data_IF_611755088439
#
_entry.id   IF_611755088439
#
_cell.length_a   1.000
_cell.length_b   1.000
_cell.length_c   1.000
_cell.angle_alpha   90.00
_cell.angle_beta   90.00
_cell.angle_gamma   90.00
#
_symmetry.space_group_name_H-M   'P 1'
#
loop_
_entity.id
_entity.type
_entity.pdbx_description
1 polymer ?
#
# COMPACT_ATOMS: atom_id res chain seq x y z
N UNK A 1 6.16 22.84 11.22
CA UNK A 1 4.71 22.42 11.31
C UNK A 1 4.58 20.66 11.22
N UNK A 2 4.60 20.58 12.77
CA UNK A 2 4.78 19.12 13.09
C UNK A 2 2.77 18.16 12.67
N UNK A 3 2.95 17.67 11.43
CA UNK A 3 2.36 17.08 11.22
C UNK A 3 1.99 15.73 12.13
N UNK A 4 1.21 16.61 12.91
CA UNK A 4 0.54 15.28 14.38
C UNK A 4 -0.14 14.41 13.19
N UNK A 5 0.32 13.28 12.50
CA UNK A 5 -0.45 12.12 11.81
C UNK A 5 0.68 11.03 12.86
N UNK A 6 -1.12 10.18 13.32
CA UNK A 6 -0.92 9.21 13.94
C UNK A 6 -0.68 7.85 13.25
N UNK A 7 0.59 7.34 13.66
CA UNK A 7 0.87 6.11 12.47
C UNK A 7 -0.21 4.80 13.25
N UNK A 8 -0.33 3.57 12.29
CA UNK A 8 -1.10 2.67 12.98
C UNK A 8 -0.54 1.55 13.89
N UNK A 9 -1.47 1.25 14.89
CA UNK A 9 -0.91 0.48 15.90
C UNK A 9 -1.67 -0.85 15.58
N UNK A 10 -2.52 -1.23 15.11
CA UNK A 10 -3.26 -2.24 14.67
C UNK A 10 -3.50 -2.65 12.99
N UNK A 11 -3.39 -4.02 12.67
CA UNK A 11 -3.76 -4.86 12.20
C UNK A 11 -4.81 -4.40 11.05
N UNK A 12 -6.07 -3.91 11.93
CA UNK A 12 -7.04 -3.46 11.47
C UNK A 12 -7.39 -2.17 10.82
N UNK A 13 -6.28 -1.33 10.82
CA UNK A 13 -5.99 0.28 10.71
C UNK A 13 -5.20 0.10 9.41
N UNK A 14 -4.93 -1.41 9.06
CA UNK A 14 -4.13 -1.30 7.56
C UNK A 14 -5.51 -2.12 6.54
N UNK A 15 -6.35 -2.93 7.02
CA UNK A 15 -7.34 -3.73 6.31
C UNK A 15 -8.41 -2.14 6.24
N UNK A 16 -8.66 -1.74 6.90
CA UNK A 16 -9.65 -0.03 6.62
C UNK A 16 -8.63 0.65 5.77
N UNK A 17 -7.79 0.92 5.70
CA UNK A 17 -7.08 1.87 4.77
C UNK A 17 -6.67 1.20 3.63
N UNK A 18 -6.59 0.06 3.72
CA UNK A 18 -6.45 -0.52 2.29
C UNK A 18 -7.59 -0.45 1.56
N UNK A 19 -8.69 -0.77 1.80
CA UNK A 19 -10.17 -0.68 1.24
C UNK A 19 -10.49 0.69 1.11
N UNK A 20 -9.80 1.41 1.71
CA UNK A 20 -10.06 2.62 1.74
C UNK A 20 -9.41 3.78 0.06
N UNK A 21 -8.26 2.93 0.29
CA UNK A 21 -7.31 3.19 -1.04
C UNK A 21 -7.69 2.64 -1.90
N UNK A 22 -8.30 1.41 -1.96
CA UNK A 22 -9.05 0.88 -3.10
C UNK A 22 -10.30 1.20 -3.56
N UNK A 23 -10.97 1.85 -2.74
CA UNK A 23 -12.10 2.57 -3.30
C UNK A 23 -11.58 3.99 -3.25
N UNK A 24 -10.80 5.28 -2.77
CA UNK A 24 -10.59 6.37 -3.56
C UNK A 24 -9.92 6.00 -4.99
N UNK A 25 -9.30 5.00 -5.37
CA UNK A 25 -8.98 5.35 -6.77
C UNK A 25 -9.88 4.68 -7.98
N UNK A 26 -11.10 4.79 -7.24
CA UNK A 26 -12.20 4.80 -8.34
C UNK A 26 -12.81 6.17 -8.84
N UNK A 27 -12.60 7.20 -7.91
CA UNK A 27 -12.84 8.86 -7.26
C UNK A 27 -12.00 9.58 -7.51
N UNK A 28 -11.08 9.62 -7.21
CA UNK A 28 -9.79 10.13 -7.38
C UNK A 28 -8.46 10.04 -8.42
N UNK A 29 -8.77 10.91 -9.42
CA UNK A 29 -7.91 11.22 -10.48
C UNK A 29 -6.34 11.30 -10.01
N UNK A 30 -6.29 12.16 -9.15
CA UNK A 30 -5.07 12.71 -8.89
C UNK A 30 -4.15 11.43 -8.03
N UNK A 31 -4.87 11.58 -6.83
CA UNK A 31 -4.09 10.02 -6.38
C UNK A 31 -4.14 8.27 -7.48
N UNK A 32 -4.96 8.32 -8.12
CA UNK A 32 -4.65 7.62 -9.57
C UNK A 32 -3.14 7.93 -10.89
N UNK A 33 -3.05 9.49 -10.46
CA UNK A 33 -1.94 9.70 -11.09
C UNK A 33 -0.61 9.56 -10.42
N UNK A 34 -0.52 9.36 -9.21
CA UNK A 34 0.38 8.82 -8.49
C UNK A 34 1.18 7.64 -8.34
N UNK A 35 0.27 6.94 -8.74
CA UNK A 35 0.42 4.96 -8.53
C UNK A 35 1.86 4.61 -8.92
N UNK A 36 2.21 5.18 -10.19
CA UNK A 36 3.78 5.24 -10.44
C UNK A 36 4.97 5.46 -9.37
N UNK A 37 4.49 6.35 -8.32
CA UNK A 37 5.30 6.91 -7.23
C UNK A 37 5.81 6.25 -6.13
N UNK A 38 4.80 4.95 -5.94
CA UNK A 38 4.71 4.12 -4.83
C UNK A 38 5.88 3.20 -4.90
N UNK A 39 6.60 2.92 -4.10
CA UNK A 39 7.28 1.41 -4.37
C UNK A 39 7.03 0.74 -3.41
N UNK A 40 6.88 0.79 -2.01
CA UNK A 40 6.36 -0.17 -1.17
C UNK A 40 4.52 -0.22 -1.63
N UNK A 41 4.73 -1.12 -1.20
CA UNK A 41 3.21 -2.22 -1.57
C UNK A 41 3.23 -2.99 -0.70
N UNK A 42 1.64 -2.92 -0.09
CA UNK A 42 1.55 -3.75 0.95
C UNK A 42 -0.04 -5.23 0.35
N UNK A 43 0.55 -6.11 0.55
CA UNK A 43 -0.69 -6.83 0.10
C UNK A 43 -1.45 -7.80 1.09
N UNK A 44 -2.87 -7.41 0.93
CA UNK A 44 -3.60 -8.17 1.82
C UNK A 44 -4.66 -9.67 1.29
N UNK A 45 -3.87 -11.10 1.94
CA UNK A 45 -4.77 -12.16 1.55
C UNK A 45 -6.27 -11.93 1.54
N UNK A 46 -6.57 -11.43 2.35
CA UNK A 46 -8.19 -11.97 2.86
C UNK A 46 -8.98 -10.80 1.91
N UNK A 47 -8.27 -10.00 1.36
CA UNK A 47 -8.99 -9.01 0.88
C UNK A 47 -8.76 -9.32 -0.86
N UNK A 48 -7.57 -9.68 -1.58
CA UNK A 48 -6.80 -9.53 -2.69
C UNK A 48 -6.69 -8.51 -2.76
N UNK A 49 -6.47 -7.37 -2.05
CA UNK A 49 -5.82 -5.88 -2.60
C UNK A 49 -4.71 -5.69 -2.15
N UNK A 50 -4.35 -4.14 -2.74
CA UNK A 50 -2.89 -3.72 -2.51
C UNK A 50 -3.29 -2.18 -1.86
N UNK A 51 -2.15 -1.69 -1.44
CA UNK A 51 -2.31 -0.70 -0.66
C UNK A 51 -0.44 -0.45 -0.34
N UNK A 52 -0.17 1.03 -0.69
CA UNK A 52 1.61 1.35 -0.74
C UNK A 52 1.73 1.84 0.61
N UNK A 53 2.81 2.22 1.23
CA UNK A 53 3.43 2.03 2.54
C UNK A 53 3.16 3.82 2.86
N UNK A 54 2.98 5.16 2.15
CA UNK A 54 2.75 6.08 3.10
C UNK A 54 1.53 6.34 2.76
N UNK A 55 0.36 5.13 2.30
CA UNK A 55 -1.29 4.83 2.42
C UNK A 55 -1.82 4.43 3.93
N UNK A 56 -1.44 2.97 3.54
CA UNK A 56 -1.84 2.13 4.99
C UNK A 56 -0.94 2.28 6.20
N UNK A 57 -0.02 3.34 6.60
CA UNK A 57 0.86 3.37 7.68
C UNK A 57 0.60 4.26 8.32
N UNK A 58 -0.50 4.92 8.38
CA UNK A 58 -1.31 6.13 9.02
C UNK A 58 -2.65 5.64 9.47
N UNK A 59 -3.13 6.36 11.00
CA UNK A 59 -4.63 5.76 10.61
C UNK A 59 -5.71 6.56 9.86
N UNK A 60 -6.47 6.66 9.51
CA UNK A 60 -7.83 7.34 8.95
C UNK A 60 -7.41 7.36 7.83
N UNK A 61 -6.30 7.01 6.90
CA UNK A 61 -5.91 7.64 5.94
C UNK A 61 -7.16 7.60 4.90
N UNK A 62 -6.92 8.92 3.96
CA UNK A 62 -7.80 9.10 2.75
C UNK A 62 -7.52 9.82 1.71
N UNK A 63 -7.62 9.31 0.00
CA UNK A 63 -7.06 10.30 -0.97
C UNK A 63 -6.70 11.93 -0.61
N UNK A 64 -7.74 12.35 0.37
CA UNK A 64 -7.87 14.17 0.89
C UNK A 64 -6.83 14.27 2.03
N UNK A 65 -6.97 13.25 2.98
CA UNK A 65 -6.06 13.25 4.00
C UNK A 65 -4.25 13.50 3.17
N UNK A 66 -3.90 12.11 1.62
CA UNK A 66 -2.78 12.12 1.51
C UNK A 66 -2.61 13.16 0.64
N UNK A 67 -3.29 13.90 0.11
CA UNK A 67 -2.72 15.31 -0.95
C UNK A 67 -2.70 16.19 -0.03
N UNK A 68 -3.10 16.30 1.60
CA UNK A 68 -2.74 17.06 2.50
C UNK A 68 -1.12 17.24 3.31
N UNK A 69 -0.71 16.52 2.48
CA UNK A 69 0.96 16.23 2.76
C UNK A 69 1.71 15.08 3.63
N UNK A 70 1.31 13.89 3.58
CA UNK A 70 1.67 12.55 3.96
C UNK A 70 2.72 12.26 3.13
N UNK A 71 3.83 12.33 3.32
CA UNK A 71 5.16 12.49 2.78
C UNK A 71 6.36 11.10 3.83
N UNK A 72 6.24 10.97 5.17
CA UNK A 72 7.18 10.38 5.39
C UNK A 72 6.70 8.46 5.01
N UNK A 73 7.56 8.16 3.90
CA UNK A 73 7.11 6.54 3.71
C UNK A 73 8.05 5.91 4.72
N UNK A 74 9.12 6.68 5.60
CA UNK A 74 10.28 5.60 6.30
C UNK A 74 9.09 5.22 7.66
N UNK A 75 8.80 6.58 8.18
CA UNK A 75 7.83 6.23 9.43
C UNK A 75 7.08 5.06 9.43
N UNK A 76 6.16 5.22 7.96
CA UNK A 76 5.29 4.25 8.04
C UNK A 76 5.66 2.81 7.41
N UNK A 77 6.81 2.81 6.50
CA UNK A 77 7.40 1.38 6.67
C UNK A 77 8.23 0.49 7.72
N UNK A 78 8.30 1.67 8.82
CA UNK A 78 8.95 1.17 10.40
C UNK A 78 7.48 0.71 10.94
N UNK A 79 6.54 1.26 10.81
CA UNK A 79 5.39 0.90 11.73
C UNK A 79 4.74 -0.36 11.14
N UNK A 80 4.83 -0.53 9.92
CA UNK A 80 4.07 -1.68 9.05
C UNK A 80 5.04 -2.82 9.15
N UNK A 81 6.21 -2.61 8.98
CA UNK A 81 6.91 -3.73 9.55
C UNK A 81 7.00 -5.11 10.81
N UNK A 82 6.10 -4.56 11.48
CA UNK A 82 5.33 -5.10 12.56
C UNK A 82 4.75 -6.27 11.83
N UNK A 83 3.71 -6.04 11.22
CA UNK A 83 3.13 -6.99 10.54
C UNK A 83 3.50 -7.56 8.88
N UNK A 84 3.85 -6.83 8.75
CA UNK A 84 4.57 -7.56 7.03
C UNK A 84 6.32 -7.75 6.94
N UNK A 85 6.32 -8.60 6.08
CA UNK A 85 7.96 -8.91 5.58
C UNK A 85 7.99 -8.90 4.05
N UNK A 86 9.12 -8.38 3.27
CA UNK A 86 9.20 -8.64 1.89
C UNK A 86 9.04 -9.65 1.33
N UNK A 87 8.44 -10.02 0.17
CA UNK A 87 8.32 -11.40 -0.32
C UNK A 87 9.69 -11.75 -0.90
N UNK A 88 9.88 -12.99 -0.63
CA UNK A 88 11.04 -13.50 -0.83
C UNK A 88 10.90 -14.01 -2.84
N UNK A 89 12.06 -13.91 -3.08
CA UNK A 89 12.56 -13.82 -4.46
C UNK A 89 12.04 -15.77 -5.30
N UNK A 90 12.48 -16.25 -4.18
CA UNK A 90 11.67 -17.90 -4.05
C UNK A 90 10.39 -18.29 -3.85
N UNK A 91 9.42 -17.21 -3.33
CA UNK A 91 8.09 -17.39 -3.06
C UNK A 91 7.47 -17.68 -4.45
N UNK A 92 6.90 -18.59 -4.46
CA UNK A 92 6.14 -19.01 -5.47
C UNK A 92 4.61 -17.68 -6.35
N UNK A 93 3.71 -17.93 -4.76
CA UNK A 93 3.28 -16.63 -5.39
C UNK A 93 3.34 -15.14 -6.17
N UNK A 94 4.74 -15.12 -6.07
CA UNK A 94 5.52 -13.77 -5.88
C UNK A 94 5.32 -13.26 -7.60
N UNK A 95 5.38 -13.76 -8.55
CA UNK A 95 5.15 -13.66 -10.19
C UNK A 95 2.81 -13.63 -10.10
N UNK A 96 2.63 -13.94 -9.49
CA UNK A 96 1.05 -13.65 -9.25
C UNK A 96 0.77 -12.58 -8.53
N UNK A 97 1.47 -11.96 -7.59
CA UNK A 97 1.22 -10.88 -6.84
C UNK A 97 2.09 -9.74 -8.12
N UNK A 98 2.74 -9.58 -8.30
CA UNK A 98 3.62 -8.54 -9.63
C UNK A 98 2.42 -8.76 -10.82
N UNK A 99 2.19 -9.79 -11.12
CA UNK A 99 1.05 -9.81 -12.00
C UNK A 99 -0.71 -9.08 -11.85
N UNK A 100 -0.81 -9.12 -10.51
CA UNK A 100 -2.35 -8.65 -9.91
C UNK A 100 -1.28 -6.89 -9.71
N UNK A 101 -0.54 -6.70 -9.01
CA UNK A 101 -0.34 -4.91 -9.15
C UNK A 101 -0.20 -4.33 -10.49
N UNK A 102 0.51 -5.10 -11.61
CA UNK A 102 0.36 -4.65 -12.61
C UNK A 102 -1.24 -4.41 -12.89
N UNK A 103 -1.69 -5.02 -12.91
CA UNK A 103 -3.31 -4.88 -13.26
C UNK A 103 -3.72 -3.89 -12.84
N UNK A 104 -4.06 -4.00 -11.17
CA UNK A 104 -3.85 -2.94 -10.63
C UNK A 104 -3.79 -1.26 -10.97
N UNK A 105 -2.74 -1.19 -10.97
CA UNK A 105 -2.23 0.03 -11.68
C UNK A 105 -2.48 0.18 -13.32
N UNK A 106 -2.92 -0.64 -14.04
CA UNK A 106 -2.81 -0.85 -14.93
C UNK A 106 -4.53 -0.58 -15.65
N UNK A 107 -5.38 -0.58 -14.78
CA UNK A 107 -7.05 0.02 -14.92
C UNK A 107 -6.87 1.09 -14.74
N UNK A 108 -6.19 1.93 -13.75
CA UNK A 108 -6.14 3.17 -13.99
C UNK A 108 -4.58 4.20 -15.07
N UNK A 109 -4.65 3.35 -16.07
CA UNK A 109 -3.65 3.53 -17.27
C UNK A 109 -1.83 4.14 -17.12
N UNK A 110 -1.60 3.46 -15.58
CA UNK A 110 -0.51 3.37 -14.96
C UNK A 110 0.19 2.17 -14.90
N UNK A 111 1.35 2.58 -14.39
CA UNK A 111 2.42 0.49 -14.50
C UNK A 111 2.96 1.30 -13.01
N UNK A 112 3.13 0.05 -12.51
CA UNK A 112 4.19 0.23 -10.91
C UNK A 112 5.07 0.40 -11.47
N UNK A 113 6.46 1.39 -10.34
CA UNK A 113 7.37 1.83 -10.47
C UNK A 113 8.31 0.74 -10.74
N UNK A 114 9.24 1.20 -11.11
CA UNK A 114 10.18 0.18 -11.69
C UNK A 114 10.63 -0.95 -10.34
N UNK A 115 11.18 -0.20 -9.30
CA UNK A 115 11.58 0.25 -8.20
C UNK A 115 10.44 -0.74 -7.19
N UNK A 116 9.62 -1.31 -7.53
CA UNK A 116 8.62 -1.24 -6.66
C UNK A 116 8.81 -2.95 -5.90
N UNK A 117 8.08 -3.03 -5.04
CA UNK A 117 8.35 -4.46 -3.73
C UNK A 117 7.23 -4.24 -3.48
N UNK A 118 6.93 -5.52 -2.88
CA UNK A 118 5.98 -6.28 -2.86
C UNK A 118 6.05 -6.99 -1.40
N UNK A 119 5.42 -6.41 -0.21
CA UNK A 119 5.52 -6.88 1.12
C UNK A 119 4.34 -7.87 1.33
N UNK A 120 4.01 -8.98 2.46
CA UNK A 120 3.15 -10.12 2.51
C UNK A 120 3.50 -9.73 3.79
N UNK A 121 1.46 -10.22 4.89
CA UNK A 121 1.81 -10.68 5.85
C UNK A 121 2.73 -11.53 6.75
N UNK A 122 3.09 -11.54 7.82
CA UNK A 122 4.41 -12.48 8.35
C UNK A 122 3.64 -13.67 8.41
N UNK A 123 2.50 -13.96 8.80
CA UNK A 123 1.68 -14.80 8.82
C UNK A 123 1.11 -15.35 7.63
N UNK A 124 1.40 -14.97 6.30
CA UNK A 124 0.69 -15.72 5.43
C UNK A 124 1.91 -16.37 4.87
N UNK A 125 1.21 -17.99 4.85
CA UNK A 125 2.67 -19.12 4.29
C UNK A 125 1.83 -19.12 3.02
N UNK A 126 2.08 -18.48 2.09
CA UNK A 126 1.82 -18.85 0.87
C UNK A 126 2.72 -19.50 0.01
#
# INVERSE_FOLDING_TARGET
MDSWYELIDSYWDVLDNVQRFNFDLDFDAELCSRLNQFRSWYYIPDLDQFGPSQFVGYKDMSATEYKGGYTNGEATERALWRFFRPIQRSNPNRKDLESKLFGLCSRYGKRPNKAHRINIPRDWFA
#
